data_IF_816865130999
#
_entry.id   IF_816865130999
#
_cell.length_a   1.000
_cell.length_b   1.000
_cell.length_c   1.000
_cell.angle_alpha   90.00
_cell.angle_beta   90.00
_cell.angle_gamma   90.00
#
_symmetry.space_group_name_H-M   'P 1'
#
loop_
_entity.id
_entity.type
_entity.pdbx_description
1 polymer ?
#
# COMPACT_ATOMS: atom_id res chain seq x y z
N UNK A 1 19.46 -20.32 19.32
CA UNK A 1 19.78 -19.13 19.49
C UNK A 1 18.52 -18.16 18.54
N UNK A 2 17.87 -17.39 19.21
CA UNK A 2 17.20 -16.15 19.16
C UNK A 2 17.12 -15.64 17.97
N UNK A 3 16.63 -15.76 16.83
CA UNK A 3 16.85 -14.79 16.22
C UNK A 3 16.54 -12.93 16.73
N UNK A 4 17.23 -12.35 16.40
CA UNK A 4 16.73 -10.54 16.45
C UNK A 4 15.96 -10.13 15.51
N UNK A 5 14.53 -10.34 15.78
CA UNK A 5 13.34 -9.80 13.88
C UNK A 5 14.03 -8.10 14.07
N UNK A 6 15.04 -8.28 12.70
CA UNK A 6 15.43 -6.99 12.57
C UNK A 6 14.32 -6.47 11.76
N UNK A 7 13.88 -5.40 12.01
CA UNK A 7 13.12 -4.58 11.32
C UNK A 7 13.33 -4.35 9.97
N UNK A 8 12.98 -4.81 9.05
CA UNK A 8 12.88 -4.28 7.25
C UNK A 8 12.78 -2.60 7.46
N UNK A 9 14.28 -2.31 6.62
CA UNK A 9 14.28 -1.03 6.29
C UNK A 9 13.41 -0.22 6.31
N UNK A 10 12.77 1.02 6.19
CA UNK A 10 11.20 1.75 5.98
C UNK A 10 10.87 1.59 4.76
N UNK A 11 11.45 1.81 3.59
CA UNK A 11 11.46 1.59 2.54
C UNK A 11 11.50 0.31 2.02
N UNK A 12 11.77 -0.88 2.19
CA UNK A 12 11.72 -2.14 2.31
C UNK A 12 10.08 -2.45 2.64
N UNK A 13 9.75 -2.03 3.70
CA UNK A 13 9.00 -2.05 4.71
C UNK A 13 7.45 -1.33 3.59
N UNK A 14 7.47 -0.06 3.14
CA UNK A 14 6.95 0.25 2.36
C UNK A 14 6.52 -0.22 1.20
N UNK A 15 7.58 -0.63 0.50
CA UNK A 15 7.35 -2.10 -0.65
C UNK A 15 7.00 -2.91 -0.74
N UNK A 16 7.03 -3.54 0.37
CA UNK A 16 6.51 -5.17 0.32
C UNK A 16 5.08 -4.46 1.14
N UNK A 17 4.85 -4.14 2.10
CA UNK A 17 2.98 -3.69 1.93
C UNK A 17 2.07 -2.99 0.86
N UNK A 18 2.86 -2.40 -0.33
CA UNK A 18 2.42 -1.79 -1.14
C UNK A 18 2.08 -3.23 -2.21
N UNK A 19 2.90 -4.10 -2.53
CA UNK A 19 2.91 -5.13 -3.24
C UNK A 19 2.07 -6.38 -2.34
N UNK A 20 2.19 -6.28 -1.03
CA UNK A 20 1.07 -7.15 -0.80
C UNK A 20 -0.30 -6.99 -0.59
N UNK A 21 -0.61 -5.71 -0.77
CA UNK A 21 -1.96 -5.06 -0.56
C UNK A 21 -2.53 -4.97 -2.63
N UNK A 22 -1.60 -4.66 -3.19
CA UNK A 22 -1.78 -4.63 -4.82
C UNK A 22 -2.53 -6.42 -5.15
N UNK A 23 -1.31 -7.21 -4.35
CA UNK A 23 -1.25 -8.38 -5.02
C UNK A 23 -2.08 -9.58 -4.48
N UNK A 24 -2.95 -8.95 -3.63
CA UNK A 24 -3.97 -9.74 -2.61
C UNK A 24 -4.92 -10.47 -3.58
N UNK A 25 -4.66 -11.92 -3.09
CA UNK A 25 -5.87 -12.47 -3.71
C UNK A 25 -7.76 -13.02 -3.56
N UNK A 26 -7.96 -12.05 -2.52
CA UNK A 26 -9.23 -12.29 -1.87
C UNK A 26 -9.64 -11.26 -1.01
N UNK A 27 -11.15 -9.99 -1.37
CA UNK A 27 -11.41 -8.78 -0.34
C UNK A 27 -11.08 -9.00 0.67
N UNK A 28 -10.60 -10.35 1.43
CA UNK A 28 -10.40 -10.18 2.86
C UNK A 28 -8.75 -10.33 2.43
N UNK A 29 -8.14 -10.63 2.33
CA UNK A 29 -6.54 -10.34 2.20
C UNK A 29 -6.16 -9.24 1.60
N UNK A 30 -7.22 -8.92 0.92
CA UNK A 30 -6.87 -7.09 0.57
C UNK A 30 -7.17 -6.34 1.89
N UNK A 31 -8.50 -6.44 2.47
CA UNK A 31 -8.88 -5.55 3.31
C UNK A 31 -7.73 -5.80 4.39
N UNK A 32 -7.25 -6.98 4.89
CA UNK A 32 -6.29 -7.34 6.18
C UNK A 32 -5.40 -6.16 5.36
N UNK A 33 -4.35 -6.36 4.08
CA UNK A 33 -3.29 -5.53 3.80
C UNK A 33 -3.26 -4.54 4.08
N UNK A 34 -4.65 -3.80 3.76
CA UNK A 34 -5.11 -2.29 3.50
C UNK A 34 -4.83 -1.90 5.11
N UNK A 35 -5.87 -2.93 5.87
CA UNK A 35 -5.99 -2.23 7.54
C UNK A 35 -4.49 -2.32 8.09
N UNK A 36 -3.30 -3.30 7.40
CA UNK A 36 -2.23 -3.46 7.98
C UNK A 36 -1.37 -2.55 7.43
N UNK A 37 -1.59 -1.36 7.01
CA UNK A 37 -0.88 -0.53 5.52
C UNK A 37 -1.78 0.91 6.12
N UNK A 38 -2.68 1.31 5.99
CA UNK A 38 -3.17 2.54 5.72
C UNK A 38 -3.83 2.45 8.04
N UNK A 39 -3.59 3.91 8.48
CA UNK A 39 -3.73 4.02 9.79
C UNK A 39 -5.57 4.21 9.75
N UNK A 40 -6.37 4.22 10.80
CA UNK A 40 -7.52 4.42 10.57
C UNK A 40 -7.98 5.74 10.94
N UNK A 41 -7.14 6.81 10.97
CA UNK A 41 -7.11 8.41 10.44
C UNK A 41 -6.13 8.80 9.79
N UNK A 42 -5.69 8.13 8.87
CA UNK A 42 -5.03 8.39 8.02
C UNK A 42 -5.41 9.84 6.69
N UNK A 43 -4.77 10.38 6.05
CA UNK A 43 -4.83 11.75 5.26
C UNK A 43 -5.30 11.33 4.14
N UNK A 44 -5.81 11.13 3.05
CA UNK A 44 -5.50 10.61 1.96
C UNK A 44 -6.33 11.82 0.51
N UNK A 45 -5.21 12.16 -0.25
CA UNK A 45 -5.25 13.30 -1.57
C UNK A 45 -4.88 11.85 -2.75
N UNK A 46 -5.70 11.81 -3.32
CA UNK A 46 -5.98 10.90 -4.70
C UNK A 46 -6.77 11.48 -5.98
N UNK A 47 -5.24 11.54 -6.95
CA UNK A 47 -5.60 11.93 -7.79
C UNK A 47 -5.83 14.08 -8.16
N UNK A 48 -5.33 14.72 -6.73
CA UNK A 48 -5.51 15.84 -6.65
C UNK A 48 -6.32 15.90 -5.54
N UNK A 49 -7.84 15.25 -5.17
CA UNK A 49 -9.11 15.13 -4.92
C UNK A 49 -9.08 14.49 -3.10
N UNK A 50 -9.17 15.36 -1.78
CA UNK A 50 -9.13 14.55 -0.99
C UNK A 50 -10.35 13.25 -0.79
N UNK A 51 -10.03 11.82 -0.49
CA UNK A 51 -10.34 11.09 -0.27
C UNK A 51 -10.86 10.86 1.04
N UNK A 52 -11.58 10.07 1.92
CA UNK A 52 -12.03 8.78 2.88
C UNK A 52 -11.33 7.98 3.02
N UNK A 53 -10.98 7.16 3.89
CA UNK A 53 -10.34 6.25 3.92
C UNK A 53 -11.32 4.63 3.47
N UNK A 54 -12.49 4.81 3.24
CA UNK A 54 -12.93 4.32 3.00
C UNK A 54 -13.14 4.33 1.14
N UNK A 55 -13.32 5.56 0.41
CA UNK A 55 -13.51 6.12 -0.53
C UNK A 55 -12.58 5.40 -1.35
N UNK A 56 -11.15 5.26 -1.08
CA UNK A 56 -10.08 4.95 -1.21
C UNK A 56 -10.30 3.39 -1.47
N UNK A 57 -10.62 2.97 -0.32
CA UNK A 57 -10.74 1.15 -0.30
C UNK A 57 -11.17 1.01 -1.53
N UNK A 58 -12.46 1.54 -1.49
CA UNK A 58 -13.19 1.12 -2.71
C UNK A 58 -12.80 1.37 -4.06
N UNK A 59 -12.20 2.58 -4.34
CA UNK A 59 -11.52 2.96 -5.25
C UNK A 59 -10.72 1.72 -5.50
N UNK A 60 -9.30 1.62 -4.77
CA UNK A 60 -8.91 0.24 -5.04
C UNK A 60 -9.57 -0.91 -5.16
N UNK A 61 -10.16 -1.61 -4.62
CA UNK A 61 -11.01 -2.73 -4.72
C UNK A 61 -11.39 -2.23 -6.30
N UNK A 62 -12.56 -1.49 -6.79
CA UNK A 62 -13.23 -1.68 -8.00
C UNK A 62 -11.92 -1.58 -9.54
N UNK A 63 -10.76 -1.31 -9.12
CA UNK A 63 -9.81 -1.69 -10.16
C UNK A 63 -9.56 -2.87 -10.02
N UNK A 64 -9.97 -3.53 -8.93
CA UNK A 64 -9.66 -5.23 -8.93
C UNK A 64 -10.76 -5.94 -9.64
N UNK A 65 -11.76 -5.55 -9.79
CA UNK A 65 -12.42 -6.36 -10.39
C UNK A 65 -12.25 -7.43 -11.01
N UNK A 66 -12.70 -8.77 -10.80
CA UNK A 66 -12.36 -10.35 -11.71
C UNK A 66 -10.71 -10.49 -11.91
N UNK A 67 -9.72 -10.04 -10.91
CA UNK A 67 -8.21 -10.05 -11.12
C UNK A 67 -7.88 -11.62 -10.39
N UNK A 68 -7.70 -12.32 -11.55
CA UNK A 68 -6.79 -13.54 -10.98
C UNK A 68 -5.84 -13.29 -10.11
N UNK A 69 -5.22 -12.16 -10.67
CA UNK A 69 -3.46 -11.40 -9.89
C UNK A 69 -2.74 -10.60 -10.52
N UNK A 70 -2.35 -10.21 -9.68
CA UNK A 70 -1.41 -9.28 -10.39
C UNK A 70 -0.08 -9.03 -9.92
N UNK A 71 0.72 -8.60 -11.03
CA UNK A 71 1.97 -8.25 -11.03
C UNK A 71 2.72 -6.33 -10.64
N UNK A 72 3.39 -6.33 -9.73
CA UNK A 72 3.66 -5.03 -9.43
C UNK A 72 5.48 -4.89 -9.18
N UNK A 73 5.56 -3.56 -10.46
CA UNK A 73 7.00 -3.55 -10.26
C UNK A 73 7.50 -2.58 -10.17
N UNK A 74 7.85 -2.28 -8.64
CA UNK A 74 8.08 -1.00 -8.20
C UNK A 74 9.86 -0.31 -8.93
N UNK A 75 9.54 0.48 -9.76
CA UNK A 75 10.89 1.35 -10.50
C UNK A 75 11.50 2.47 -9.68
N UNK A 76 10.91 3.37 -9.06
CA UNK A 76 11.99 3.85 -7.85
C UNK A 76 11.15 3.82 -6.74
N UNK A 77 12.22 4.41 -5.45
CA UNK A 77 11.65 4.55 -4.21
C UNK A 77 12.60 4.54 -3.28
N UNK A 78 12.16 6.15 -2.49
CA UNK A 78 13.25 6.91 -1.98
C UNK A 78 12.27 6.89 -0.47
N UNK A 79 13.36 7.51 0.49
CA UNK A 79 13.06 7.48 1.95
C UNK A 79 13.50 8.83 2.50
N UNK A 80 12.82 9.40 3.31
CA UNK A 80 13.04 10.80 3.88
C UNK A 80 12.97 10.69 5.17
N UNK A 81 13.59 11.24 6.23
CA UNK A 81 13.25 11.68 7.62
C UNK A 81 11.64 12.45 7.28
N UNK A 82 10.85 12.81 8.33
CA UNK A 82 10.56 13.35 9.02
C UNK A 82 10.84 14.86 8.92
N UNK A 83 10.37 16.14 8.18
CA UNK A 83 10.72 17.63 8.63
C UNK A 83 11.56 17.73 9.98
N UNK A 84 12.61 18.23 10.27
CA UNK A 84 12.83 18.32 11.76
C UNK A 84 12.89 17.06 12.78
N UNK A 85 13.17 15.75 12.27
CA UNK A 85 13.51 14.75 12.72
C UNK A 85 14.22 14.18 12.20
N UNK A 86 15.06 13.15 13.34
CA UNK A 86 16.14 12.48 12.52
C UNK A 86 15.63 11.14 11.84
N UNK A 87 16.23 10.60 11.13
CA UNK A 87 16.17 8.83 10.34
C UNK A 87 15.58 7.90 11.32
N UNK A 88 14.40 7.10 11.37
CA UNK A 88 14.35 5.85 11.97
C UNK A 88 13.58 4.74 10.80
N UNK A 89 13.85 3.69 11.62
CA UNK A 89 13.27 2.65 10.72
C UNK A 89 11.60 2.43 11.10
N UNK A 90 11.16 3.46 11.80
CA UNK A 90 9.38 3.22 12.13
C UNK A 90 9.12 4.39 11.22
N UNK A 91 9.84 5.38 11.60
CA UNK A 91 8.81 6.38 10.98
C UNK A 91 9.66 7.53 9.54
N UNK A 92 8.84 8.20 8.64
CA UNK A 92 9.53 8.77 7.79
C UNK A 92 8.42 9.03 6.56
N UNK A 93 8.95 9.60 5.51
CA UNK A 93 8.07 9.92 4.41
C UNK A 93 9.28 8.69 3.20
N UNK A 94 8.42 8.30 2.36
CA UNK A 94 8.57 6.91 1.91
C UNK A 94 7.82 7.52 0.04
N UNK A 95 8.44 8.37 -1.11
CA UNK A 95 8.34 8.64 -2.26
C UNK A 95 8.26 7.04 -2.97
N UNK A 96 7.13 6.35 -3.27
CA UNK A 96 6.83 5.18 -4.37
C UNK A 96 6.97 5.49 -6.02
N UNK A 97 7.33 4.92 -7.12
CA UNK A 97 7.01 4.62 -8.56
C UNK A 97 6.76 3.70 -8.57
N UNK A 98 5.89 3.52 -9.29
CA UNK A 98 5.42 1.25 -10.00
C UNK A 98 4.80 1.45 -10.69
N UNK A 99 4.92 0.21 -11.53
CA UNK A 99 3.73 -0.06 -12.71
C UNK A 99 2.91 -1.03 -11.89
N UNK A 100 2.00 -1.72 -12.01
CA UNK A 100 1.23 -2.53 -11.38
C UNK A 100 0.41 -3.53 -12.57
N UNK A 101 0.53 -4.69 -12.61
CA UNK A 101 -0.58 -5.39 -13.88
C UNK A 101 -1.45 -6.24 -13.23
N UNK A 102 -2.58 -6.37 -13.79
CA UNK A 102 -3.86 -7.13 -13.23
C UNK A 102 -4.12 -7.78 -14.61
N UNK A 103 -4.42 -9.15 -14.41
CA UNK A 103 -4.72 -9.54 -15.30
C UNK A 103 -5.83 -10.79 -14.55
N UNK A 104 -7.02 -10.12 -15.69
CA UNK A 104 -8.15 -10.33 -15.51
C UNK A 104 -8.53 -12.39 -15.89
N UNK A 105 -9.82 -12.57 -15.21
CA UNK A 105 -10.04 -13.97 -15.57
C UNK A 105 -11.33 -14.35 -16.48
N UNK A 106 -11.40 -12.93 -17.52
CA UNK A 106 -12.54 -13.19 -18.35
C UNK A 106 -11.22 -13.09 -19.21
N UNK A 107 -11.24 -14.32 -20.41
CA UNK A 107 -10.45 -14.76 -21.96
C UNK A 107 -11.03 -14.70 -22.82
N UNK A 108 -10.43 -13.50 -23.90
CA UNK A 108 -11.11 -13.73 -25.24
C UNK A 108 -9.80 -14.13 -26.29
N UNK A 109 -10.72 -15.36 -26.81
CA UNK A 109 -10.01 -16.24 -27.54
C UNK A 109 -8.45 -16.66 -27.23
N UNK A 110 -8.82 -17.37 -26.03
CA UNK A 110 -7.93 -18.08 -24.60
C UNK A 110 -6.88 -17.41 -24.38
N UNK A 111 -6.54 -15.98 -24.60
CA UNK A 111 -5.94 -14.99 -23.78
C UNK A 111 -6.24 -13.89 -22.74
N UNK A 112 -5.91 -14.49 -21.67
CA UNK A 112 -6.45 -13.37 -20.31
C UNK A 112 -6.22 -11.73 -20.88
N UNK A 113 -7.67 -11.61 -20.76
CA UNK A 113 -7.84 -9.61 -20.34
C UNK A 113 -6.39 -9.51 -19.66
N UNK A 114 -5.73 -8.46 -19.80
CA UNK A 114 -4.88 -7.45 -18.94
C UNK A 114 -5.21 -6.07 -18.93
N UNK A 115 -4.38 -5.17 -17.56
CA UNK A 115 -5.12 -3.86 -17.68
C UNK A 115 -3.72 -3.50 -16.85
N UNK A 116 -3.16 -2.73 -16.76
CA UNK A 116 -1.84 -2.02 -16.73
C UNK A 116 -1.73 -0.38 -15.85
N UNK A 117 -1.14 -0.05 -14.77
CA UNK A 117 -1.68 1.13 -14.34
C UNK A 117 -0.09 1.55 -13.33
N UNK A 118 0.34 3.33 -14.02
CA UNK A 118 1.11 3.83 -13.61
C UNK A 118 1.00 4.27 -12.25
N UNK A 119 1.62 4.13 -10.62
CA UNK A 119 1.26 4.93 -9.92
C UNK A 119 2.70 5.72 -9.40
N UNK A 120 2.76 6.84 -8.62
CA UNK A 120 3.25 7.78 -7.82
C UNK A 120 2.61 7.54 -6.76
N UNK A 121 3.33 7.50 -5.46
CA UNK A 121 2.37 7.71 -4.22
C UNK A 121 3.64 8.16 -3.33
N UNK A 122 3.08 9.56 -2.45
CA UNK A 122 4.34 9.41 -0.99
C UNK A 122 3.12 9.24 -0.18
N UNK A 123 3.52 8.76 0.92
CA UNK A 123 3.43 8.04 1.92
C UNK A 123 4.35 8.93 3.23
N UNK A 124 3.40 8.98 4.17
CA UNK A 124 4.07 9.22 5.76
C UNK A 124 3.85 8.37 6.79
N UNK A 125 4.46 7.77 7.10
CA UNK A 125 4.97 6.75 8.24
C UNK A 125 5.14 7.08 9.48
N UNK A 126 4.44 6.66 10.48
CA UNK A 126 4.84 6.77 11.76
C UNK A 126 3.96 5.21 12.73
N UNK A 127 4.17 5.09 13.58
CA UNK A 127 3.86 4.21 14.65
C UNK A 127 2.61 4.50 14.86
N UNK A 128 1.80 3.65 14.78
CA UNK A 128 0.08 3.24 14.90
C UNK A 128 0.13 3.49 16.89
N UNK A 129 0.16 4.31 18.00
CA UNK A 129 -0.11 4.17 19.54
C UNK A 129 -1.55 3.21 19.48
N UNK A 130 -2.19 2.78 18.80
CA UNK A 130 -4.14 2.17 19.28
C UNK A 130 -3.30 0.69 19.15
N UNK A 131 -2.00 0.79 18.35
CA UNK A 131 -1.77 -1.40 18.31
C UNK A 131 -1.37 -1.46 19.91
N UNK A 132 -1.56 -2.35 20.65
CA UNK A 132 -0.95 -2.68 21.50
C UNK A 132 0.48 -3.55 21.81
N UNK A 133 1.39 -2.79 22.93
CA UNK A 133 2.42 -3.43 22.49
C UNK A 133 2.05 -4.97 23.19
N UNK A 134 3.08 -6.09 22.94
CA UNK A 134 2.79 -7.55 23.64
C UNK A 134 3.38 -7.21 24.93
N UNK A 135 2.69 -8.25 25.65
CA UNK A 135 2.90 -8.36 27.39
C UNK A 135 3.96 -8.32 27.67
N UNK A 136 4.90 -7.90 28.46
CA UNK A 136 6.10 -8.00 29.24
C UNK A 136 6.73 -9.28 28.89
N UNK A 137 7.30 -10.25 28.79
CA UNK A 137 7.86 -11.39 28.67
C UNK A 137 7.85 -12.01 27.61
N UNK A 138 6.63 -11.68 26.65
CA UNK A 138 6.22 -12.19 25.55
C UNK A 138 7.64 -12.36 24.51
N UNK A 139 8.58 -13.08 23.42
CA UNK A 139 9.11 -12.10 22.80
C UNK A 139 8.50 -12.16 21.35
N UNK A 140 8.11 -11.20 20.64
CA UNK A 140 7.60 -11.10 19.46
C UNK A 140 7.76 -9.53 19.23
N UNK A 141 8.15 -9.68 17.93
CA UNK A 141 7.83 -7.98 17.19
C UNK A 141 6.79 -7.91 16.95
N UNK A 142 5.96 -6.77 17.50
CA UNK A 142 5.01 -6.18 16.51
C UNK A 142 5.04 -4.90 15.51
N UNK A 143 4.52 -5.12 13.88
CA UNK A 143 4.69 -3.92 13.38
C UNK A 143 3.80 -3.08 13.92
N UNK A 144 4.21 -1.75 14.29
CA UNK A 144 3.43 -0.81 14.04
C UNK A 144 2.76 0.12 13.37
N UNK A 145 3.88 0.42 11.80
CA UNK A 145 4.15 1.60 11.55
C UNK A 145 3.00 0.93 10.60
N UNK A 146 2.24 2.58 10.34
CA UNK A 146 1.35 2.68 9.58
C UNK A 146 1.30 4.07 8.63
N UNK A 147 0.48 3.86 7.61
CA UNK A 147 0.59 5.11 6.90
C UNK A 147 -0.38 5.88 7.24
N UNK A 148 -0.03 7.48 7.82
CA UNK A 148 -0.83 8.44 8.31
C UNK A 148 -1.40 9.61 7.37
N UNK A 149 -0.28 10.00 6.18
CA UNK A 149 -0.99 10.83 4.73
C UNK A 149 -0.25 9.94 3.77
N UNK A 150 -1.34 10.05 2.87
CA UNK A 150 -1.18 9.57 1.37
C UNK A 150 -1.34 10.27 0.60
N UNK A 151 -0.58 10.65 -0.42
CA UNK A 151 -0.94 11.35 -1.90
C UNK A 151 -0.29 10.52 -3.13
N UNK A 152 -1.17 10.43 -3.95
CA UNK A 152 -1.16 9.15 -5.05
C UNK A 152 -1.65 10.22 -6.01
N UNK A 153 -0.92 9.71 -7.08
CA UNK A 153 -1.48 9.88 -8.66
C UNK A 153 -1.33 8.48 -9.10
N UNK A 154 -2.46 8.67 -10.04
CA UNK A 154 -2.61 7.15 -10.38
C UNK A 154 -3.08 7.41 -11.86
N UNK A 155 -2.97 6.64 -12.99
CA UNK A 155 -3.61 6.43 -13.91
C UNK A 155 -3.58 4.87 -14.39
N UNK A 156 -4.62 4.46 -15.00
CA UNK A 156 -4.49 3.00 -16.08
C UNK A 156 -4.06 3.84 -17.15
N UNK A 157 -3.41 3.04 -17.90
CA UNK A 157 -3.03 2.79 -19.38
C UNK A 157 -3.55 2.87 -20.66
N UNK A 158 -4.98 2.66 -20.30
CA UNK A 158 -6.60 2.60 -20.82
C UNK A 158 -6.97 3.88 -20.82
N UNK A 159 -6.23 4.88 -20.00
CA UNK A 159 -6.98 6.40 -19.81
C UNK A 159 -8.31 6.72 -19.12
N UNK A 160 -9.00 5.65 -18.64
CA UNK A 160 -10.38 5.75 -17.92
C UNK A 160 -10.03 5.26 -16.30
N UNK A 161 -10.66 6.24 -15.66
CA UNK A 161 -10.12 6.74 -14.24
C UNK A 161 -11.86 6.83 -13.61
N UNK A 162 -12.44 5.85 -13.28
CA UNK A 162 -13.92 5.75 -13.24
C UNK A 162 -14.60 5.89 -11.83
N UNK A 163 -13.98 7.72 -11.57
CA UNK A 163 -14.57 8.14 -9.85
C UNK A 163 -16.06 7.76 -10.27
N UNK A 164 -16.73 6.55 -9.46
CA UNK A 164 -18.01 6.62 -9.29
C UNK A 164 -18.76 7.83 -7.96
N UNK A 165 -18.81 8.69 -8.83
CA UNK A 165 -19.74 9.85 -8.39
C UNK A 165 -20.99 9.46 -7.58
#
# INVERSE_FOLDING_TARGET
MSANIVLPPLKTWAEQHLTGLITAKSADDFSRAFDNFLAKDVKIIFNGEPQTRDQYKQTLQSERFDEQGAVVKVLNSLQAPLLGKQDTAESGVVGLFYDATYVEGIRIRDAAVEHSVQSSLNIQVAEDQSIPLPPAGIRGFSDRRRVFALNQVYVDLRGDITSNA
#
